data_IF_393461462649
#
_entry.id   IF_393461462649
#
_cell.length_a   1.000
_cell.length_b   1.000
_cell.length_c   1.000
_cell.angle_alpha   90.00
_cell.angle_beta   90.00
_cell.angle_gamma   90.00
#
_symmetry.space_group_name_H-M   'P 1'
#
loop_
_entity.id
_entity.type
_entity.pdbx_description
1 polymer ?
#
# COMPACT_ATOMS: atom_id res chain seq x y z
N UNK A 1 -0.76 -19.49 12.42
CA UNK A 1 -0.43 -18.24 12.22
C UNK A 1 -2.00 -17.00 11.73
N UNK A 2 -2.19 -16.20 12.48
CA UNK A 2 -2.58 -15.13 12.74
C UNK A 2 -2.49 -14.36 11.83
N UNK A 3 -3.12 -13.05 11.66
CA UNK A 3 -3.50 -11.41 10.85
C UNK A 3 -2.42 -10.83 11.84
N UNK A 4 -2.82 -11.44 13.45
CA UNK A 4 -1.28 -10.50 14.15
C UNK A 4 -0.27 -10.58 14.13
N UNK A 5 -0.07 -12.14 14.16
CA UNK A 5 1.30 -12.50 13.98
C UNK A 5 2.26 -12.49 12.54
N UNK A 6 1.49 -12.37 11.21
CA UNK A 6 1.55 -11.09 10.20
C UNK A 6 1.78 -10.34 10.11
N UNK A 7 1.50 -9.43 11.05
CA UNK A 7 1.18 -8.02 11.27
C UNK A 7 2.89 -7.80 11.73
N UNK A 8 3.02 -8.20 13.14
CA UNK A 8 4.29 -8.56 13.61
C UNK A 8 5.49 -8.39 12.89
N UNK A 9 5.14 -9.48 11.71
CA UNK A 9 6.67 -10.30 11.42
C UNK A 9 7.09 -9.33 9.88
N UNK A 10 6.10 -8.92 9.52
CA UNK A 10 6.33 -7.71 8.15
C UNK A 10 7.17 -6.62 8.21
N UNK A 11 8.19 -6.66 7.93
CA UNK A 11 8.82 -5.47 7.73
C UNK A 11 7.77 -4.22 7.52
N UNK A 12 8.82 -3.01 7.77
CA UNK A 12 7.97 -1.67 7.39
C UNK A 12 8.64 -1.51 6.15
N UNK A 13 7.48 -1.17 5.49
CA UNK A 13 7.13 -0.52 3.61
C UNK A 13 8.53 0.71 3.62
N UNK A 14 9.50 -0.09 2.55
CA UNK A 14 10.11 0.88 2.52
C UNK A 14 9.81 1.66 0.98
N UNK A 15 9.41 3.03 1.08
CA UNK A 15 9.10 4.40 0.39
C UNK A 15 10.39 4.94 0.11
N UNK A 16 10.31 5.31 -1.20
CA UNK A 16 11.18 6.12 -2.15
C UNK A 16 10.46 7.50 -2.63
N UNK A 17 10.89 8.21 -2.17
CA UNK A 17 10.41 9.72 -2.54
C UNK A 17 10.74 9.84 -3.99
N UNK A 18 10.07 10.26 -4.95
CA UNK A 18 10.20 10.84 -6.06
C UNK A 18 10.23 12.34 -6.56
N UNK A 19 11.39 12.92 -6.64
CA UNK A 19 10.95 14.56 -6.20
C UNK A 19 10.45 15.16 -7.72
N UNK A 20 10.46 14.24 -8.81
CA UNK A 20 10.41 14.76 -9.98
C UNK A 20 8.62 14.86 -10.14
N UNK A 21 7.92 13.93 -9.58
CA UNK A 21 6.37 13.54 -9.61
C UNK A 21 6.11 14.23 -8.15
N UNK A 22 6.50 14.56 -6.82
CA UNK A 22 6.17 14.16 -5.28
C UNK A 22 5.58 13.11 -5.22
N UNK A 23 6.07 12.09 -5.24
CA UNK A 23 5.16 10.91 -5.19
C UNK A 23 5.75 9.89 -4.67
N UNK A 24 5.80 8.93 -2.92
CA UNK A 24 5.93 7.80 -2.68
C UNK A 24 5.84 6.84 -3.32
N UNK A 25 7.05 6.01 -3.28
CA UNK A 25 6.69 4.48 -4.18
C UNK A 25 7.23 3.57 -3.26
N UNK A 26 6.57 2.60 -3.32
CA UNK A 26 7.08 1.01 -2.89
C UNK A 26 6.79 0.01 -3.68
N UNK A 27 7.71 -0.66 -3.67
CA UNK A 27 7.57 -1.70 -4.89
C UNK A 27 7.92 -3.25 -3.82
N UNK A 28 7.23 -4.38 -3.40
CA UNK A 28 7.19 -5.45 -3.08
C UNK A 28 6.94 -6.32 -4.04
N UNK A 29 7.19 -7.50 -3.85
CA UNK A 29 7.45 -9.20 -4.82
C UNK A 29 7.49 -10.08 -3.42
N UNK A 30 6.11 -11.03 -3.52
CA UNK A 30 6.21 -12.18 -2.38
C UNK A 30 4.98 -12.96 -3.21
N UNK A 31 5.23 -14.26 -3.07
CA UNK A 31 4.17 -15.36 -3.61
C UNK A 31 4.31 -15.12 -5.08
N UNK A 32 5.13 -14.94 -5.86
CA UNK A 32 5.35 -14.70 -7.39
C UNK A 32 4.22 -13.16 -7.72
N UNK A 33 3.79 -12.51 -6.76
CA UNK A 33 3.26 -11.47 -6.88
C UNK A 33 3.96 -10.39 -7.20
N UNK A 34 3.41 -9.04 -7.85
CA UNK A 34 4.25 -8.19 -7.61
C UNK A 34 3.71 -6.98 -7.11
N UNK A 35 3.42 -5.89 -6.48
CA UNK A 35 2.78 -4.91 -5.65
C UNK A 35 3.82 -3.66 -5.69
N UNK A 36 2.79 -2.61 -6.37
CA UNK A 36 3.15 -1.43 -6.37
C UNK A 36 2.39 -0.59 -6.31
N UNK A 37 3.09 0.11 -5.12
CA UNK A 37 2.24 1.29 -3.69
C UNK A 37 2.46 2.66 -4.22
N UNK A 38 1.58 3.72 -4.48
CA UNK A 38 1.99 5.28 -5.17
C UNK A 38 1.05 5.54 -3.82
N UNK A 39 1.50 6.86 -3.41
CA UNK A 39 1.18 7.62 -2.55
C UNK A 39 1.53 9.78 -3.27
N UNK A 40 0.55 9.84 -3.85
CA UNK A 40 1.04 11.24 -4.54
C UNK A 40 -0.04 12.25 -3.88
N UNK A 41 0.04 14.00 -4.05
CA UNK A 41 -0.98 14.70 -3.75
C UNK A 41 -2.27 14.33 -4.59
N UNK A 42 -3.31 14.82 -4.25
CA UNK A 42 -4.40 14.44 -5.29
C UNK A 42 -4.97 15.20 -6.39
N UNK A 43 -4.86 15.10 -7.40
CA UNK A 43 -5.03 15.89 -8.50
C UNK A 43 -6.76 16.73 -8.08
N UNK A 44 -6.11 18.16 -8.09
CA UNK A 44 -7.30 19.13 -7.77
C UNK A 44 -7.36 19.95 -6.25
N UNK A 45 -6.82 18.74 -5.51
CA UNK A 45 -7.08 18.42 -4.12
C UNK A 45 -5.48 18.20 -3.40
N UNK A 46 -4.47 19.05 -3.70
CA UNK A 46 -3.20 18.61 -3.02
C UNK A 46 -2.75 18.45 -1.64
N UNK A 47 -3.65 19.03 -0.67
CA UNK A 47 -3.44 18.86 0.57
C UNK A 47 -3.92 17.61 0.98
N UNK A 48 -4.21 16.63 -0.09
CA UNK A 48 -5.04 15.67 0.40
C UNK A 48 -3.86 14.05 -0.22
N UNK A 49 -3.28 13.07 0.03
CA UNK A 49 -2.87 11.93 -0.71
C UNK A 49 -3.75 11.36 -1.13
N UNK A 50 -3.30 10.88 -2.34
CA UNK A 50 -4.13 9.79 -3.19
C UNK A 50 -3.01 8.62 -3.02
N UNK A 51 -4.40 7.68 -2.70
CA UNK A 51 -3.26 6.38 -2.96
C UNK A 51 -3.69 5.42 -4.09
N UNK A 52 -2.52 4.72 -4.74
CA UNK A 52 -3.20 4.20 -5.48
C UNK A 52 -2.00 2.51 -5.74
N UNK A 53 -2.76 1.30 -5.71
CA UNK A 53 -2.56 -0.24 -5.62
C UNK A 53 -2.13 -0.69 -6.69
N UNK A 54 -1.04 -1.06 -7.26
CA UNK A 54 -1.12 -2.32 -8.63
C UNK A 54 -0.78 -3.19 -8.08
N UNK A 55 -1.51 -4.16 -8.72
CA UNK A 55 -0.65 -5.84 -8.87
C UNK A 55 -0.63 -6.21 -10.17
N UNK A 56 0.53 -6.37 -10.36
CA UNK A 56 1.13 -6.87 -11.84
C UNK A 56 0.78 -6.51 -12.61
N UNK A 57 0.96 -4.95 -12.55
CA UNK A 57 1.09 -3.81 -13.38
C UNK A 57 -0.33 -3.52 -13.36
N UNK A 58 -1.49 -4.25 -12.89
CA UNK A 58 -2.46 -3.83 -13.20
C UNK A 58 -3.15 -2.87 -11.77
N UNK A 59 -3.97 -1.92 -12.10
CA UNK A 59 -4.62 -0.93 -10.91
C UNK A 59 -5.78 -1.76 -10.66
N UNK A 60 -5.72 -2.01 -9.21
CA UNK A 60 -6.69 -3.21 -8.73
C UNK A 60 -7.69 -2.09 -7.16
N UNK A 61 -6.72 -1.08 -6.51
CA UNK A 61 -7.52 -0.88 -5.31
C UNK A 61 -7.23 1.19 -5.60
N UNK A 62 -8.07 2.25 -4.61
CA UNK A 62 -7.42 3.21 -4.33
C UNK A 62 -6.73 4.15 -4.94
N UNK A 63 -7.17 3.76 -6.26
CA UNK A 63 -6.81 5.37 -7.01
C UNK A 63 -7.51 6.20 -6.98
N UNK A 64 -8.82 6.42 -6.17
CA UNK A 64 -9.73 7.26 -6.14
C UNK A 64 -10.26 7.47 -4.65
N UNK A 65 -8.71 6.65 -3.61
CA UNK A 65 -9.30 6.91 -2.48
C UNK A 65 -7.73 8.00 -1.71
N UNK A 66 -8.67 8.95 -1.33
CA UNK A 66 -7.76 10.21 -0.56
C UNK A 66 -7.86 10.22 0.91
N UNK A 67 -6.70 10.66 1.40
CA UNK A 67 -6.78 10.43 2.90
C UNK A 67 -6.28 11.74 3.40
N UNK A 68 -6.64 12.63 4.09
CA UNK A 68 -6.62 13.33 4.68
C UNK A 68 -4.57 13.93 5.35
N UNK A 69 -4.17 12.93 5.83
CA UNK A 69 -2.61 12.96 5.97
C UNK A 69 -1.72 11.68 5.01
N UNK A 70 -0.56 11.93 4.51
CA UNK A 70 0.26 11.12 4.61
C UNK A 70 -0.09 9.84 5.26
N UNK A 71 0.22 9.94 6.64
CA UNK A 71 0.29 8.71 7.82
C UNK A 71 -0.65 7.79 7.23
N UNK A 72 -1.82 8.31 6.86
CA UNK A 72 -3.15 7.48 6.69
C UNK A 72 -3.56 6.82 6.00
N UNK A 73 -2.54 7.42 4.57
CA UNK A 73 -2.40 6.49 2.98
C UNK A 73 -1.46 5.52 3.36
N UNK A 74 -0.18 5.72 4.43
CA UNK A 74 0.89 4.65 4.65
C UNK A 74 0.08 3.78 5.57
N UNK A 75 -0.83 3.94 6.38
CA UNK A 75 -0.84 3.18 7.37
C UNK A 75 -1.94 1.69 5.83
N UNK A 76 -3.14 2.63 5.45
CA UNK A 76 -3.85 2.11 4.71
C UNK A 76 -3.04 1.11 3.42
N UNK A 77 -1.81 1.82 3.40
CA UNK A 77 -1.00 0.74 2.35
C UNK A 77 -0.22 -1.09 2.82
N UNK A 78 -0.36 -0.30 3.92
CA UNK A 78 0.39 -1.25 5.26
C UNK A 78 -0.46 -2.38 5.42
N UNK A 79 -1.74 -1.91 5.49
CA UNK A 79 -3.11 -2.69 5.90
C UNK A 79 -3.85 -3.61 4.35
N UNK A 80 -3.60 -3.27 3.79
CA UNK A 80 -3.61 -3.77 2.33
C UNK A 80 -2.65 -5.03 1.98
N UNK A 81 -1.43 -4.54 2.48
CA UNK A 81 -0.45 -5.59 2.05
C UNK A 81 -0.61 -6.61 3.17
N UNK A 82 -0.71 -6.03 4.68
CA UNK A 82 -1.32 -7.73 5.17
C UNK A 82 -2.11 -8.30 5.01
N UNK A 83 -3.28 -7.61 4.83
CA UNK A 83 -4.52 -8.65 3.71
C UNK A 83 -3.88 -9.33 3.00
N UNK A 84 -3.49 -8.61 1.66
CA UNK A 84 -2.93 -9.71 0.83
C UNK A 84 -2.01 -11.35 1.33
N UNK A 85 -1.37 -10.81 2.05
CA UNK A 85 -0.15 -11.73 2.71
C UNK A 85 -1.07 -13.17 3.53
N UNK A 86 -2.19 -12.74 4.03
CA UNK A 86 -2.99 -13.08 4.75
C UNK A 86 -4.03 -14.00 3.84
N UNK A 87 -4.68 -13.44 2.28
CA UNK A 87 -5.19 -13.64 1.56
C UNK A 87 -3.96 -15.39 0.94
N UNK A 88 -2.81 -15.23 0.98
CA UNK A 88 -1.89 -15.68 0.30
C UNK A 88 -1.78 -16.94 0.96
N UNK A 89 -1.71 -16.78 2.32
CA UNK A 89 -1.92 -18.16 3.05
C UNK A 89 -2.65 -18.88 3.62
N UNK A 90 -3.97 -18.19 3.28
CA UNK A 90 -5.51 -18.17 3.53
C UNK A 90 -5.80 -18.65 4.98
N UNK A 91 -5.06 -17.66 5.35
CA UNK A 91 -5.66 -17.39 6.85
C UNK A 91 -6.75 -16.52 7.83
N UNK A 92 -7.50 -17.31 8.52
CA UNK A 92 -8.29 -16.34 8.76
C UNK A 92 -8.10 -14.69 9.67
N UNK A 93 -8.99 -14.15 9.22
CA UNK A 93 -9.07 -13.14 10.41
C UNK A 93 -9.59 -12.61 11.26
N UNK A 94 -8.81 -12.33 12.06
CA UNK A 94 -8.62 -12.35 13.43
C UNK A 94 -8.45 -11.00 13.73
#
# INVERSE_FOLDING_TARGET
>A
MTRNDIAKSLKPIEWAYKHECSMYVASLGFGGKSLEIEISPAYGAPEFSQLMIFRDETLIEGYKVCHSTLDSAMQEARNFLITEVCTLFELDEQ
#
